data_IF_729758519753
#
_entry.id   IF_729758519753
#
_cell.length_a   1.000
_cell.length_b   1.000
_cell.length_c   1.000
_cell.angle_alpha   90.00
_cell.angle_beta   90.00
_cell.angle_gamma   90.00
#
_symmetry.space_group_name_H-M   'P 1'
#
loop_
_entity.id
_entity.type
_entity.pdbx_description
1 polymer ?
#
# COMPACT_ATOMS: atom_id res chain seq x y z
N UNK A 1 14.76 -0.18 -4.57
CA UNK A 1 13.91 -1.41 -4.61
C UNK A 1 13.93 -2.65 -4.40
N UNK A 2 13.14 -3.45 -3.30
CA UNK A 2 13.29 -4.75 -3.61
C UNK A 2 11.81 -5.80 -3.76
N UNK A 3 12.49 -6.64 -4.99
CA UNK A 3 11.40 -8.02 -5.26
C UNK A 3 11.26 -8.88 -4.57
N UNK A 4 10.53 -9.36 -4.58
CA UNK A 4 10.21 -11.04 -3.91
C UNK A 4 9.83 -12.22 -4.65
N UNK A 5 11.24 -12.10 -5.79
CA UNK A 5 11.95 -12.75 -6.84
C UNK A 5 13.31 -13.34 -6.58
N UNK A 6 13.96 -14.33 -7.26
CA UNK A 6 15.38 -14.66 -7.17
C UNK A 6 15.21 -14.91 -9.04
N UNK A 7 16.93 -14.88 -9.13
CA UNK A 7 17.03 -15.20 -10.50
C UNK A 7 16.78 -16.87 -10.67
N UNK A 8 16.06 -16.86 -11.90
CA UNK A 8 15.38 -18.00 -12.28
C UNK A 8 16.54 -19.23 -12.48
N UNK A 9 17.95 -18.90 -13.20
CA UNK A 9 18.55 -19.89 -13.33
C UNK A 9 20.18 -19.61 -12.32
N UNK A 10 20.64 -20.70 -11.64
CA UNK A 10 21.88 -20.70 -10.91
C UNK A 10 23.02 -20.04 -11.69
N UNK A 11 23.07 -20.21 -12.94
CA UNK A 11 24.63 -19.69 -13.40
C UNK A 11 24.59 -18.48 -13.83
N UNK A 12 23.06 -17.85 -13.74
CA UNK A 12 23.23 -16.01 -14.04
C UNK A 12 23.62 -15.41 -12.97
N UNK A 13 24.23 -14.05 -13.39
CA UNK A 13 24.77 -13.58 -12.08
C UNK A 13 24.33 -13.45 -11.46
N UNK A 14 24.61 -12.92 -10.00
CA UNK A 14 24.08 -12.56 -8.51
C UNK A 14 24.07 -11.14 -8.49
N UNK A 15 24.94 -10.56 -9.27
CA UNK A 15 25.13 -9.12 -8.92
C UNK A 15 25.63 -8.44 -10.55
N UNK A 16 24.80 -7.42 -10.69
CA UNK A 16 25.21 -6.83 -11.84
C UNK A 16 24.98 -5.37 -11.58
N UNK A 17 26.28 -4.65 -12.04
CA UNK A 17 26.29 -3.52 -11.87
C UNK A 17 26.07 -2.60 -13.36
N UNK A 18 25.71 -1.40 -12.92
CA UNK A 18 25.34 -0.55 -14.47
C UNK A 18 23.99 -1.45 -14.65
N UNK A 19 23.41 -1.50 -14.54
CA UNK A 19 22.03 -2.22 -14.87
C UNK A 19 21.02 -1.63 -15.66
N UNK A 20 20.80 -2.20 -17.23
CA UNK A 20 19.84 -1.81 -18.30
C UNK A 20 18.82 -2.93 -18.00
N UNK A 21 18.06 -2.36 -17.87
CA UNK A 21 16.65 -3.18 -17.07
C UNK A 21 15.31 -2.97 -18.32
N UNK A 22 15.66 -4.10 -18.50
CA UNK A 22 14.21 -4.54 -19.47
C UNK A 22 13.19 -5.44 -18.79
N UNK A 23 11.66 -4.39 -18.77
CA UNK A 23 10.58 -4.52 -18.08
C UNK A 23 9.50 -5.60 -19.60
N UNK A 24 9.18 -6.83 -19.07
CA UNK A 24 8.27 -7.15 -19.65
C UNK A 24 7.16 -7.94 -19.46
N UNK A 25 5.58 -7.46 -19.90
CA UNK A 25 4.49 -8.28 -20.10
C UNK A 25 4.43 -9.36 -20.73
N UNK A 26 4.96 -9.73 -21.47
CA UNK A 26 5.23 -11.13 -22.15
C UNK A 26 5.73 -12.21 -21.76
N UNK A 27 5.51 -13.32 -22.13
CA UNK A 27 6.14 -14.93 -21.79
C UNK A 27 7.63 -14.64 -23.01
N UNK A 28 8.58 -15.32 -22.35
CA UNK A 28 9.62 -15.99 -22.90
C UNK A 28 9.22 -17.43 -23.11
N UNK A 29 8.30 -17.87 -24.31
CA UNK A 29 7.95 -19.08 -24.03
C UNK A 29 7.16 -19.00 -25.44
N UNK A 30 7.31 -20.37 -25.60
CA UNK A 30 6.24 -20.85 -26.67
C UNK A 30 4.93 -20.82 -26.73
N UNK A 31 4.27 -19.93 -27.53
CA UNK A 31 3.16 -19.49 -27.23
C UNK A 31 2.34 -20.74 -27.65
N UNK A 32 1.27 -21.79 -27.01
CA UNK A 32 0.42 -22.59 -27.35
C UNK A 32 -0.88 -21.33 -27.78
N UNK A 33 -1.27 -21.50 -29.49
CA UNK A 33 -2.08 -21.08 -29.62
C UNK A 33 -3.47 -20.93 -29.48
N UNK A 34 -4.11 -20.23 -29.40
CA UNK A 34 -5.51 -19.90 -28.87
C UNK A 34 -6.59 -20.96 -29.49
N UNK A 35 -6.31 -20.98 -31.09
CA UNK A 35 -6.87 -21.69 -32.18
C UNK A 35 -6.09 -23.36 -31.77
N UNK A 36 -6.94 -24.39 -31.47
CA UNK A 36 -6.63 -25.31 -31.75
C UNK A 36 -5.63 -26.05 -33.32
N UNK A 37 -4.63 -25.83 -33.02
CA UNK A 37 -3.47 -25.89 -34.08
C UNK A 37 -3.00 -27.34 -34.02
N UNK A 38 -3.36 -28.39 -35.27
CA UNK A 38 -3.25 -29.56 -35.07
C UNK A 38 -1.41 -29.35 -36.01
N UNK A 39 -0.69 -29.80 -35.73
CA UNK A 39 0.99 -30.13 -36.63
C UNK A 39 0.55 -31.65 -36.66
N UNK A 40 0.68 -31.99 -38.04
CA UNK A 40 0.71 -33.33 -38.99
C UNK A 40 2.07 -33.41 -39.17
N UNK A 41 3.07 -34.22 -38.28
CA UNK A 41 4.39 -34.80 -38.90
C UNK A 41 4.22 -35.92 -39.47
N UNK A 42 5.00 -36.12 -40.86
CA UNK A 42 4.65 -37.52 -41.85
C UNK A 42 6.01 -38.12 -41.38
N UNK A 43 7.35 -37.91 -41.04
CA UNK A 43 8.36 -38.35 -40.76
C UNK A 43 9.17 -37.32 -39.38
N UNK A 44 10.48 -38.64 -39.17
CA UNK A 44 10.92 -38.34 -38.12
C UNK A 44 12.30 -36.66 -38.21
N UNK A 45 12.60 -36.55 -39.59
CA UNK A 45 13.05 -35.58 -40.02
C UNK A 45 12.43 -34.33 -39.80
N UNK A 46 10.86 -34.24 -40.31
CA UNK A 46 10.20 -33.16 -40.06
C UNK A 46 9.58 -32.83 -38.31
N UNK A 47 9.49 -34.02 -37.48
CA UNK A 47 9.88 -33.99 -36.27
C UNK A 47 10.99 -33.32 -35.34
N UNK A 48 12.53 -33.78 -36.16
CA UNK A 48 13.81 -33.37 -35.43
C UNK A 48 13.84 -31.40 -35.79
N UNK A 49 13.13 -31.21 -37.35
CA UNK A 49 13.25 -29.46 -37.96
C UNK A 49 12.20 -28.71 -37.25
N UNK A 50 11.00 -29.15 -36.53
CA UNK A 50 9.91 -28.68 -35.81
C UNK A 50 10.36 -28.38 -34.26
N UNK A 51 11.35 -29.05 -33.34
CA UNK A 51 12.26 -29.16 -32.58
C UNK A 51 13.03 -27.72 -32.60
N UNK A 52 13.87 -28.48 -33.70
CA UNK A 52 15.42 -26.95 -34.03
C UNK A 52 14.46 -25.75 -34.31
N UNK A 53 13.39 -25.32 -35.00
CA UNK A 53 12.58 -24.46 -35.08
C UNK A 53 12.10 -23.78 -33.78
N UNK A 54 11.80 -24.22 -33.10
CA UNK A 54 11.08 -24.26 -31.48
C UNK A 54 12.38 -23.44 -30.77
N UNK A 55 13.11 -24.14 -30.68
CA UNK A 55 14.47 -23.50 -30.17
C UNK A 55 15.42 -22.74 -30.75
N UNK A 56 14.79 -22.27 -32.06
CA UNK A 56 15.76 -21.43 -32.98
C UNK A 56 14.94 -19.63 -32.19
N UNK A 57 13.54 -20.23 -32.37
CA UNK A 57 12.52 -19.07 -32.22
C UNK A 57 12.74 -18.35 -30.52
N UNK A 58 13.04 -19.68 -29.39
CA UNK A 58 13.24 -18.86 -28.13
C UNK A 58 14.65 -18.13 -28.15
N UNK A 59 16.14 -18.92 -28.89
CA UNK A 59 17.07 -18.32 -29.01
C UNK A 59 16.97 -16.72 -29.44
N UNK A 60 16.03 -16.61 -30.83
CA UNK A 60 15.76 -15.11 -30.99
C UNK A 60 14.83 -14.24 -29.91
N UNK A 61 14.22 -14.63 -29.52
CA UNK A 61 13.50 -14.24 -28.51
C UNK A 61 15.10 -13.51 -27.25
N UNK A 62 15.77 -14.44 -27.31
CA UNK A 62 16.90 -14.19 -26.42
C UNK A 62 18.22 -13.12 -26.95
N UNK A 63 17.93 -13.09 -28.32
CA UNK A 63 18.86 -11.96 -28.78
C UNK A 63 18.53 -11.31 -29.15
N UNK A 64 16.96 -10.56 -29.44
CA UNK A 64 16.64 -9.28 -29.19
C UNK A 64 17.11 -8.67 -27.67
N UNK A 65 16.76 -9.58 -26.87
CA UNK A 65 17.50 -9.05 -25.58
C UNK A 65 18.42 -8.73 -25.26
N UNK A 66 19.31 -9.34 -25.65
CA UNK A 66 20.80 -9.01 -25.80
C UNK A 66 20.95 -7.91 -26.69
N UNK A 67 20.34 -7.84 -28.13
CA UNK A 67 20.77 -6.99 -29.41
C UNK A 67 20.36 -5.90 -28.62
N UNK A 68 19.39 -5.41 -28.18
CA UNK A 68 18.71 -4.03 -27.12
C UNK A 68 20.02 -3.64 -25.74
N UNK A 69 21.09 -4.59 -25.49
CA UNK A 69 21.85 -4.13 -24.26
C UNK A 69 21.28 -4.07 -23.18
N UNK A 70 19.92 -4.75 -22.93
CA UNK A 70 19.53 -5.30 -21.61
C UNK A 70 20.47 -6.43 -20.87
N UNK A 71 20.85 -6.24 -19.77
CA UNK A 71 21.51 -7.05 -18.21
C UNK A 71 21.46 -7.45 -17.41
N UNK A 72 19.65 -7.23 -17.28
CA UNK A 72 18.58 -7.73 -16.15
C UNK A 72 17.12 -7.38 -17.17
N UNK A 73 15.93 -8.59 -16.72
CA UNK A 73 15.16 -8.57 -17.44
C UNK A 73 13.78 -8.89 -16.31
N UNK A 74 13.45 -8.32 -16.03
CA UNK A 74 12.23 -9.11 -15.52
C UNK A 74 10.58 -9.31 -15.97
N UNK A 75 10.52 -10.31 -16.40
CA UNK A 75 9.09 -10.67 -16.82
C UNK A 75 7.81 -11.27 -15.72
N UNK A 76 6.56 -10.41 -16.27
CA UNK A 76 5.82 -10.74 -15.65
C UNK A 76 4.89 -12.36 -15.69
N UNK A 77 4.97 -12.53 -16.79
CA UNK A 77 4.93 -14.35 -17.47
C UNK A 77 6.24 -14.82 -16.42
N UNK A 78 6.18 -16.21 -17.82
CA UNK A 78 6.71 -17.38 -17.71
C UNK A 78 8.30 -17.07 -18.30
N UNK A 79 9.42 -18.02 -18.22
CA UNK A 79 10.60 -17.83 -18.93
C UNK A 79 11.12 -19.51 -19.45
N UNK A 80 10.49 -19.73 -20.68
CA UNK A 80 11.26 -21.20 -20.73
C UNK A 80 12.63 -21.79 -20.64
N UNK A 81 12.82 -23.26 -20.27
CA UNK A 81 13.68 -23.36 -19.29
C UNK A 81 14.83 -23.33 -20.97
N UNK A 82 14.55 -23.24 -21.94
CA UNK A 82 15.67 -23.29 -22.93
C UNK A 82 16.15 -21.69 -22.80
N UNK A 83 15.19 -21.02 -23.11
CA UNK A 83 15.52 -19.29 -22.70
C UNK A 83 16.11 -19.21 -21.38
N UNK A 84 16.14 -19.99 -20.47
CA UNK A 84 16.87 -19.25 -19.04
C UNK A 84 18.10 -20.06 -18.77
N UNK A 85 18.15 -20.86 -19.91
CA UNK A 85 19.77 -21.38 -20.39
C UNK A 85 20.76 -20.30 -21.55
N UNK A 86 19.99 -19.94 -22.09
CA UNK A 86 20.56 -18.41 -23.30
C UNK A 86 20.93 -17.20 -22.48
N UNK A 87 20.18 -17.05 -21.90
CA UNK A 87 19.96 -16.03 -20.85
C UNK A 87 21.14 -16.06 -19.83
N UNK A 88 21.56 -16.98 -19.15
CA UNK A 88 22.44 -17.45 -18.64
C UNK A 88 23.91 -17.44 -19.20
N UNK A 89 24.02 -18.04 -20.00
CA UNK A 89 25.21 -17.95 -21.03
C UNK A 89 25.46 -16.55 -21.45
N UNK A 90 24.60 -16.08 -21.71
CA UNK A 90 24.52 -14.08 -22.19
C UNK A 90 25.09 -13.62 -20.52
N UNK A 91 25.27 -14.19 -19.59
CA UNK A 91 25.40 -13.42 -18.64
C UNK A 91 24.12 -12.25 -17.84
N UNK A 92 22.91 -12.99 -18.45
CA UNK A 92 21.83 -11.78 -18.13
C UNK A 92 21.42 -12.27 -17.04
N UNK A 93 20.32 -11.63 -16.20
CA UNK A 93 19.81 -11.73 -14.82
C UNK A 93 18.21 -11.77 -15.53
N UNK A 94 17.72 -12.82 -14.98
CA UNK A 94 16.27 -12.64 -15.58
C UNK A 94 15.49 -13.17 -14.33
N UNK A 95 14.65 -12.44 -14.18
CA UNK A 95 13.54 -12.96 -13.26
C UNK A 95 12.10 -13.44 -13.71
N UNK A 96 11.25 -14.27 -13.66
CA UNK A 96 10.09 -14.72 -14.37
C UNK A 96 8.72 -14.19 -12.62
N UNK A 97 7.53 -14.68 -13.20
CA UNK A 97 6.42 -14.15 -12.58
C UNK A 97 6.46 -13.20 -11.72
N UNK A 98 7.14 -11.86 -12.13
CA UNK A 98 6.63 -10.61 -11.51
C UNK A 98 5.74 -10.48 -11.55
N UNK A 99 4.88 -9.89 -9.86
CA UNK A 99 3.89 -9.15 -10.16
C UNK A 99 3.37 -7.60 -10.39
N UNK A 100 2.28 -7.85 -11.48
CA UNK A 100 1.92 -6.61 -12.03
C UNK A 100 1.96 -5.14 -11.43
N UNK A 101 2.22 -5.76 -9.65
CA UNK A 101 2.08 -4.08 -8.81
C UNK A 101 3.84 -4.04 -8.51
N UNK A 102 4.85 -4.56 -9.09
CA UNK A 102 6.29 -4.79 -9.20
C UNK A 102 6.77 -4.37 -10.01
N UNK A 103 6.17 -4.72 -11.26
CA UNK A 103 6.72 -4.55 -12.38
C UNK A 103 6.11 -3.10 -12.63
N UNK A 104 5.25 -2.11 -11.82
CA UNK A 104 4.57 -0.98 -12.38
C UNK A 104 5.66 0.02 -11.05
N UNK A 105 5.85 -0.57 -10.05
CA UNK A 105 7.20 0.05 -9.35
C UNK A 105 8.36 0.64 -9.62
N UNK A 106 8.82 -1.08 -10.48
CA UNK A 106 10.20 -1.45 -11.20
C UNK A 106 10.01 0.39 -12.27
N UNK A 107 9.16 0.13 -13.25
CA UNK A 107 9.34 1.04 -14.18
C UNK A 107 9.27 2.16 -13.42
N UNK A 108 7.85 3.23 -12.40
CA UNK A 108 8.83 4.18 -11.46
C UNK A 108 9.69 4.19 -10.73
N UNK A 109 10.49 3.37 -10.60
CA UNK A 109 11.69 3.30 -9.83
C UNK A 109 13.26 3.57 -10.44
N UNK A 110 13.33 2.73 -12.03
CA UNK A 110 14.31 2.90 -12.80
C UNK A 110 13.77 3.89 -14.34
N UNK A 111 12.81 4.47 -14.02
CA UNK A 111 12.74 4.68 -15.68
C UNK A 111 12.62 3.65 -16.58
N UNK A 112 12.28 2.87 -16.72
CA UNK A 112 11.64 1.86 -17.82
C UNK A 112 10.39 1.77 -18.03
N UNK A 113 10.31 1.35 -19.50
CA UNK A 113 8.89 1.26 -19.97
C UNK A 113 8.43 -0.46 -19.87
N UNK A 114 7.34 -0.43 -19.50
CA UNK A 114 6.92 -2.12 -19.72
C UNK A 114 6.46 -2.57 -21.09
N UNK A 115 7.13 -3.08 -21.24
CA UNK A 115 6.78 -3.73 -23.25
C UNK A 115 6.04 -4.80 -23.11
N UNK A 116 5.21 -4.86 -24.18
CA UNK A 116 4.61 -6.22 -24.51
C UNK A 116 4.45 -6.80 -25.13
N UNK A 117 5.51 -6.37 -25.69
CA UNK A 117 6.63 -6.89 -27.15
C UNK A 117 7.68 -6.67 -27.24
N UNK A 118 8.82 -7.86 -27.63
CA UNK A 118 9.82 -7.70 -27.51
C UNK A 118 10.48 -7.15 -28.96
N UNK A 119 9.58 -6.92 -30.07
CA UNK A 119 9.71 -6.76 -31.56
C UNK A 119 10.21 -4.99 -31.53
N UNK A 120 10.11 -4.20 -31.25
CA UNK A 120 10.40 -3.23 -31.10
C UNK A 120 11.17 -2.55 -29.26
N UNK A 121 12.19 -2.75 -29.37
CA UNK A 121 12.73 -2.51 -28.29
C UNK A 121 14.25 -1.10 -28.13
N UNK A 122 13.80 0.24 -27.96
CA UNK A 122 14.75 0.92 -27.53
C UNK A 122 15.62 1.31 -26.34
N UNK A 123 16.37 1.83 -26.43
CA UNK A 123 17.47 2.42 -25.92
C UNK A 123 16.72 2.74 -24.26
N UNK A 124 15.75 4.01 -24.66
CA UNK A 124 15.25 4.60 -23.87
C UNK A 124 14.07 3.97 -23.22
N UNK A 125 13.41 2.82 -23.80
CA UNK A 125 12.31 2.03 -23.06
C UNK A 125 13.23 0.98 -21.52
N UNK A 126 14.84 0.88 -21.77
CA UNK A 126 15.30 0.37 -20.96
C UNK A 126 15.69 1.29 -19.38
N UNK A 127 15.03 0.54 -18.20
CA UNK A 127 15.53 1.63 -16.85
C UNK A 127 16.78 1.34 -16.68
N UNK A 128 17.24 1.83 -15.62
CA UNK A 128 18.94 2.42 -15.35
C UNK A 128 18.44 2.16 -13.70
N UNK A 129 19.47 0.91 -13.28
CA UNK A 129 20.08 1.38 -11.73
C UNK A 129 21.36 0.94 -11.51
N UNK A 130 22.47 1.54 -10.64
CA UNK A 130 23.79 1.31 -10.43
C UNK A 130 23.54 -0.23 -10.08
N UNK A 131 22.65 -1.35 -9.57
CA UNK A 131 23.30 -2.44 -8.80
C UNK A 131 22.06 -2.89 -8.69
N UNK A 132 21.74 -4.27 -9.44
CA UNK A 132 20.98 -5.20 -9.44
C UNK A 132 21.69 -6.57 -8.38
N UNK A 133 21.28 -7.11 -7.60
CA UNK A 133 22.01 -8.36 -6.96
C UNK A 133 20.68 -8.89 -6.27
N UNK A 134 20.87 -10.17 -5.68
CA UNK A 134 20.09 -11.36 -5.38
C UNK A 134 20.77 -11.52 -4.16
N UNK A 135 20.31 -10.62 -3.09
CA UNK A 135 20.16 -11.02 -1.21
C UNK A 135 19.59 -11.85 -0.77
N UNK A 136 20.06 -12.62 -0.14
CA UNK A 136 19.13 -13.72 0.98
C UNK A 136 19.01 -13.08 2.47
N UNK A 137 17.39 -12.77 2.71
CA UNK A 137 17.56 -12.46 4.13
C UNK A 137 16.72 -13.56 5.00
N UNK A 138 17.56 -13.67 6.25
CA UNK A 138 16.72 -14.92 6.55
C UNK A 138 17.14 -16.57 5.31
N UNK A 139 15.58 -16.97 5.25
CA UNK A 139 15.69 -18.43 4.16
C UNK A 139 15.27 -17.92 3.09
N UNK A 140 14.74 -16.58 2.88
CA UNK A 140 14.37 -16.15 1.63
C UNK A 140 15.35 -15.17 0.41
N UNK A 141 15.67 -15.36 -0.87
CA UNK A 141 15.98 -14.94 -1.35
C UNK A 141 15.45 -13.75 -2.25
N UNK A 142 15.69 -12.61 -2.08
CA UNK A 142 15.19 -11.72 -2.73
C UNK A 142 15.99 -10.90 -3.83
N UNK A 143 15.43 -9.55 -4.82
CA UNK A 143 16.43 -9.03 -5.90
C UNK A 143 16.27 -7.39 -4.90
N UNK A 144 17.57 -7.09 -5.37
CA UNK A 144 17.49 -5.78 -4.69
C UNK A 144 18.09 -4.80 -5.95
N UNK A 145 17.24 -4.32 -6.22
CA UNK A 145 17.25 -3.22 -7.49
C UNK A 145 17.83 -1.26 -6.59
N UNK A 146 18.88 -1.28 -6.66
CA UNK A 146 19.36 -0.61 -5.64
C UNK A 146 20.14 0.93 -6.72
N UNK A 147 20.51 2.24 -6.43
CA UNK A 147 21.12 3.28 -7.10
C UNK A 147 20.28 3.47 -8.50
N UNK A 148 19.33 3.03 -8.36
CA UNK A 148 18.30 4.17 -9.07
C UNK A 148 18.50 5.69 -9.59
N UNK A 149 18.27 6.15 -10.85
CA UNK A 149 18.32 7.82 -10.96
C UNK A 149 17.18 8.13 -10.46
N UNK A 150 17.11 9.03 -9.70
CA UNK A 150 15.76 10.05 -9.83
C UNK A 150 14.39 8.70 -9.27
N UNK A 151 14.53 8.03 -7.88
CA UNK A 151 13.55 6.52 -8.35
C UNK A 151 12.02 7.31 -7.57
N UNK A 152 10.83 7.50 -8.23
CA UNK A 152 9.26 7.75 -7.90
C UNK A 152 9.00 6.57 -7.32
N UNK A 153 9.57 5.51 -7.06
CA UNK A 153 9.14 4.46 -5.91
C UNK A 153 10.37 3.53 -5.44
N UNK A 154 10.22 3.37 -3.90
CA UNK A 154 11.48 3.07 -3.36
C UNK A 154 10.37 1.92 -2.43
N UNK A 155 11.14 1.29 -1.81
CA UNK A 155 10.81 0.12 -0.94
C UNK A 155 11.69 0.11 0.36
N UNK A 156 10.88 0.27 1.63
CA UNK A 156 11.39 -0.12 2.81
C UNK A 156 11.13 -1.65 3.52
N UNK A 157 12.57 -2.19 4.03
CA UNK A 157 12.07 -3.63 4.50
C UNK A 157 12.28 -3.57 6.31
N UNK A 158 11.36 -4.06 6.61
CA UNK A 158 10.90 -4.07 7.79
C UNK A 158 11.15 -5.85 8.66
N UNK A 159 11.98 -5.51 9.58
CA UNK A 159 11.89 -6.80 10.50
C UNK A 159 11.77 -6.64 11.92
N UNK A 160 11.06 -7.74 12.09
CA UNK A 160 10.48 -7.80 13.51
C UNK A 160 10.92 -9.32 14.06
N UNK A 161 11.07 -9.47 15.24
CA UNK A 161 11.07 -10.61 15.95
C UNK A 161 9.59 -11.50 16.01
N UNK A 162 8.56 -10.60 16.14
CA UNK A 162 7.35 -11.61 15.59
C UNK A 162 6.50 -10.65 14.59
N UNK A 163 5.51 -11.38 13.96
CA UNK A 163 4.77 -10.91 12.64
C UNK A 163 4.22 -9.44 13.38
N UNK A 164 3.52 -9.70 14.93
CA UNK A 164 2.86 -8.59 15.42
C UNK A 164 3.51 -7.27 15.18
N UNK A 165 4.74 -7.11 16.02
CA UNK A 165 5.83 -6.26 15.84
C UNK A 165 5.87 -5.75 14.38
N UNK A 166 6.04 -6.24 13.17
CA UNK A 166 6.16 -5.93 11.76
C UNK A 166 5.35 -5.50 11.60
N UNK A 167 4.13 -6.11 11.97
CA UNK A 167 2.79 -4.79 11.60
C UNK A 167 2.20 -3.78 12.52
N UNK A 168 2.67 -4.03 13.58
CA UNK A 168 3.21 -2.34 13.99
C UNK A 168 3.94 -1.51 13.39
N UNK A 169 5.20 -2.24 13.04
CA UNK A 169 6.49 -0.73 12.37
C UNK A 169 5.40 -0.71 11.31
N UNK A 170 5.15 -1.34 10.41
CA UNK A 170 4.12 -0.81 9.48
C UNK A 170 3.08 -0.20 9.37
N UNK A 171 2.52 -0.31 9.92
CA UNK A 171 1.30 0.72 10.36
C UNK A 171 2.17 2.20 11.07
N UNK A 172 3.08 2.10 12.02
CA UNK A 172 3.45 3.54 12.55
C UNK A 172 4.26 3.91 11.33
N UNK A 173 5.34 3.52 10.47
CA UNK A 173 5.59 4.29 9.15
C UNK A 173 5.19 4.54 8.40
N UNK A 174 3.98 3.59 8.01
CA UNK A 174 2.90 4.01 6.92
C UNK A 174 1.93 5.60 7.73
N UNK A 175 1.68 5.65 8.69
CA UNK A 175 1.27 7.16 9.28
C UNK A 175 2.05 8.22 9.42
N UNK A 176 3.44 7.76 9.67
CA UNK A 176 4.21 8.72 9.58
C UNK A 176 4.69 9.44 8.44
N UNK A 177 4.95 8.37 7.57
CA UNK A 177 5.24 9.27 6.08
C UNK A 177 4.20 9.69 5.69
N UNK A 178 2.55 9.47 5.72
CA UNK A 178 1.33 10.25 5.52
C UNK A 178 1.62 11.30 6.17
N UNK A 179 1.61 11.46 7.28
CA UNK A 179 2.13 13.09 7.97
C UNK A 179 2.90 13.76 7.33
N UNK A 180 4.05 13.26 6.73
CA UNK A 180 5.49 13.97 6.36
C UNK A 180 4.90 14.49 4.85
N UNK A 181 4.32 13.78 4.17
CA UNK A 181 3.95 13.70 3.25
C UNK A 181 2.62 15.55 3.17
N UNK A 182 1.80 15.05 3.91
CA UNK A 182 0.67 16.42 4.49
C UNK A 182 1.11 17.42 4.55
N UNK A 183 2.36 17.00 5.40
CA UNK A 183 2.94 18.53 6.22
C UNK A 183 3.36 19.15 4.99
N UNK A 184 4.44 18.43 4.06
CA UNK A 184 5.35 19.05 2.87
C UNK A 184 4.22 19.99 1.55
N UNK A 185 2.90 18.95 1.47
CA UNK A 185 2.19 19.63 0.21
C UNK A 185 1.17 20.75 1.39
N UNK A 186 1.06 20.97 2.44
CA UNK A 186 0.42 22.07 2.91
C UNK A 186 1.20 23.22 3.38
N UNK A 187 2.53 22.85 3.62
CA UNK A 187 3.58 23.89 4.36
C UNK A 187 2.34 24.21 5.57
N UNK A 188 1.75 24.16 6.32
CA UNK A 188 1.57 24.88 7.49
C UNK A 188 1.52 23.55 8.49
N UNK A 189 1.48 23.96 9.56
CA UNK A 189 2.04 23.36 11.47
C UNK A 189 1.90 24.45 12.03
N UNK A 190 1.06 23.12 13.17
CA UNK A 190 0.70 23.51 14.56
C UNK A 190 1.48 22.94 15.72
N UNK A 191 1.70 23.51 16.72
CA UNK A 191 2.09 23.29 17.79
C UNK A 191 1.38 21.61 18.47
N UNK A 192 1.87 20.69 18.66
CA UNK A 192 1.58 19.43 19.08
C UNK A 192 0.99 19.46 20.51
N UNK A 193 0.67 18.21 21.24
CA UNK A 193 0.80 18.01 22.45
C UNK A 193 -0.65 18.69 23.25
N UNK A 194 -1.31 18.95 22.52
CA UNK A 194 -3.05 19.27 23.24
C UNK A 194 -2.86 21.12 23.11
N UNK A 195 -1.86 21.56 22.44
CA UNK A 195 -1.48 22.69 22.72
C UNK A 195 -3.29 23.63 21.63
N UNK A 196 -3.24 23.22 20.17
CA UNK A 196 -3.80 24.10 19.66
C UNK A 196 -5.34 23.74 20.29
N UNK A 197 -5.87 22.91 20.91
CA UNK A 197 -6.98 22.55 21.44
C UNK A 197 -7.64 23.66 22.70
N UNK A 198 -6.63 23.93 23.21
CA UNK A 198 -6.54 24.77 24.65
C UNK A 198 -6.83 26.24 24.08
N UNK A 199 -5.84 25.99 22.98
CA UNK A 199 -6.11 27.84 22.45
C UNK A 199 -7.79 27.99 22.02
N UNK A 200 -7.97 27.13 21.65
CA UNK A 200 -9.16 27.19 20.40
C UNK A 200 -10.19 26.85 21.62
N UNK A 201 -10.28 25.90 22.65
CA UNK A 201 -10.81 26.54 24.23
C UNK A 201 -11.12 27.55 24.42
N UNK A 202 -10.16 28.22 24.47
CA UNK A 202 -9.82 29.59 25.21
C UNK A 202 -10.62 30.42 24.77
N UNK A 203 -9.97 30.72 22.78
CA UNK A 203 -10.53 31.53 22.26
C UNK A 203 -12.24 31.08 22.07
N UNK A 204 -13.12 30.07 21.98
CA UNK A 204 -14.19 29.90 22.01
C UNK A 204 -14.83 30.04 23.22
N UNK A 205 -14.59 30.42 24.76
CA UNK A 205 -14.79 30.95 25.38
C UNK A 205 -15.06 31.98 25.85
N UNK A 206 -13.96 32.90 24.94
CA UNK A 206 -14.37 34.36 24.77
C UNK A 206 -14.73 34.73 23.79
N UNK A 207 -15.56 34.10 22.64
CA UNK A 207 -16.18 34.12 21.57
C UNK A 207 -18.05 33.93 22.55
N UNK A 208 -17.85 32.57 23.25
CA UNK A 208 -19.43 32.72 23.96
C UNK A 208 -20.01 33.62 25.07
N UNK A 209 -18.42 34.04 25.77
CA UNK A 209 -18.95 35.08 26.37
C UNK A 209 -19.65 36.63 25.53
N UNK A 210 -19.81 36.58 24.38
CA UNK A 210 -19.96 38.09 23.62
C UNK A 210 -21.68 37.26 23.09
N UNK A 211 -22.18 35.93 23.36
CA UNK A 211 -23.10 35.60 22.84
C UNK A 211 -24.35 35.33 24.25
N UNK A 212 -25.74 35.45 23.60
CA UNK A 212 -26.57 35.90 24.87
C UNK A 212 -27.28 34.20 24.30
N UNK A 213 -27.82 34.02 25.95
CA UNK A 213 -29.00 32.65 25.68
C UNK A 213 -28.25 31.38 25.48
N UNK A 214 -29.02 30.49 25.03
CA UNK A 214 -29.01 29.36 24.89
C UNK A 214 -27.68 28.99 24.02
N UNK A 215 -27.34 30.07 22.94
CA UNK A 215 -25.88 29.59 21.89
C UNK A 215 -24.69 29.80 22.80
N UNK A 216 -24.57 30.39 23.74
CA UNK A 216 -23.65 31.15 24.89
C UNK A 216 -23.21 29.55 25.46
N UNK A 217 -24.55 28.74 26.06
CA UNK A 217 -24.01 27.90 26.48
C UNK A 217 -23.52 26.34 25.81
N UNK A 218 -24.04 26.64 24.53
CA UNK A 218 -23.64 25.56 23.17
C UNK A 218 -22.23 25.74 23.22
N UNK A 219 -21.99 26.66 22.72
CA UNK A 219 -20.27 27.30 22.16
C UNK A 219 -19.25 27.13 23.52
N UNK A 220 -19.80 27.19 24.49
CA UNK A 220 -19.08 26.76 26.13
C UNK A 220 -18.65 25.66 25.94
N UNK A 221 -19.80 24.48 26.27
CA UNK A 221 -19.73 23.65 26.15
C UNK A 221 -18.94 23.00 24.97
N UNK A 222 -18.94 23.36 23.92
CA UNK A 222 -17.80 23.00 22.99
C UNK A 222 -16.40 23.27 23.20
N UNK A 223 -16.23 24.56 23.32
CA UNK A 223 -14.88 24.75 23.88
C UNK A 223 -14.51 24.10 25.25
N UNK A 224 -15.34 23.47 26.06
CA UNK A 224 -14.78 22.37 27.11
C UNK A 224 -14.58 21.05 26.65
N UNK A 225 -15.09 20.64 25.43
CA UNK A 225 -15.01 19.41 24.94
C UNK A 225 -13.62 19.14 24.27
N UNK A 226 -13.09 19.84 23.82
CA UNK A 226 -11.79 20.21 22.90
C UNK A 226 -10.59 19.77 23.91
N UNK A 227 -11.13 20.54 25.25
CA UNK A 227 -10.12 19.68 26.25
C UNK A 227 -9.97 18.22 26.46
N UNK A 228 -11.06 18.23 26.49
CA UNK A 228 -10.83 16.20 26.46
C UNK A 228 -9.67 15.74 26.07
N UNK A 229 -9.15 16.33 25.26
CA UNK A 229 -7.50 15.50 24.20
C UNK A 229 -6.36 15.48 25.06
N UNK A 230 -5.72 17.35 25.35
CA UNK A 230 -5.16 17.16 26.60
C UNK A 230 -5.08 16.29 27.35
N UNK A 231 -6.39 16.24 28.25
CA UNK A 231 -6.72 15.47 29.03
C UNK A 231 -6.22 14.32 29.15
N UNK A 232 -6.99 13.84 28.27
CA UNK A 232 -6.50 12.25 27.81
C UNK A 232 -5.54 11.93 27.77
N UNK A 233 -4.38 12.84 26.99
CA UNK A 233 -2.75 12.92 26.98
C UNK A 233 -2.18 12.58 28.33
N UNK A 234 -2.99 13.43 29.32
CA UNK A 234 -1.96 13.65 30.59
C UNK A 234 -2.44 12.36 31.29
N UNK A 235 -3.75 11.75 31.44
CA UNK A 235 -4.57 10.41 31.59
C UNK A 235 -3.86 9.11 31.53
N UNK A 236 -3.54 9.12 30.27
CA UNK A 236 -3.01 8.10 29.52
C UNK A 236 -0.71 7.88 29.83
N UNK A 237 -0.78 9.19 29.94
CA UNK A 237 0.93 9.65 30.35
C UNK A 237 1.07 9.14 32.53
N UNK A 238 -0.08 9.05 32.80
CA UNK A 238 -0.24 8.63 34.42
C UNK A 238 -0.03 10.41 35.31
N UNK A 239 -0.12 11.54 34.81
CA UNK A 239 -0.27 12.83 34.80
C UNK A 239 -1.53 13.04 35.58
N UNK A 240 -1.39 14.36 36.51
CA UNK A 240 -2.70 14.59 36.86
C UNK A 240 -2.86 15.44 36.25
N UNK A 241 -4.57 15.05 35.30
CA UNK A 241 -5.05 16.19 34.46
C UNK A 241 -5.26 17.23 34.28
N UNK A 242 -5.45 17.36 35.84
CA UNK A 242 -6.94 18.65 36.07
C UNK A 242 -5.26 19.79 36.37
N UNK A 243 -3.91 19.37 36.86
CA UNK A 243 -3.35 20.59 37.08
C UNK A 243 -2.35 20.65 35.62
N UNK A 244 -2.22 19.90 35.29
CA UNK A 244 -1.99 19.98 33.47
C UNK A 244 -2.49 20.68 32.56
N UNK A 245 -3.99 20.47 32.66
CA UNK A 245 -4.90 21.80 32.25
C UNK A 245 -5.05 22.85 32.82
N UNK A 246 -5.13 23.27 34.23
CA UNK A 246 -4.59 24.20 34.77
C UNK A 246 -3.28 25.32 34.02
N UNK A 247 -2.72 24.63 34.17
CA UNK A 247 -0.89 24.49 33.75
C UNK A 247 -0.94 25.19 32.63
N UNK A 248 -1.91 24.62 31.49
CA UNK A 248 -1.80 24.81 30.32
C UNK A 248 -2.59 25.99 29.58
N UNK A 249 -3.92 25.86 30.39
CA UNK A 249 -4.66 27.47 29.80
C UNK A 249 -4.18 28.62 31.10
N UNK A 250 -3.38 28.55 32.33
CA UNK A 250 -2.23 29.84 32.22
C UNK A 250 -1.51 30.13 31.50
N UNK A 251 -0.65 28.99 30.96
CA UNK A 251 0.21 29.33 29.90
C UNK A 251 -0.47 30.30 28.73
N UNK A 252 -1.27 29.49 28.18
CA UNK A 252 -2.28 30.01 26.98
C UNK A 252 -3.10 31.79 27.52
N UNK A 253 -3.37 31.58 28.53
CA UNK A 253 -3.64 33.19 28.93
C UNK A 253 -2.45 34.66 28.88
N UNK A 254 -1.49 34.03 29.26
CA UNK A 254 -0.43 34.57 29.04
C UNK A 254 0.64 34.99 27.46
N UNK A 255 -0.42 34.28 26.88
CA UNK A 255 0.14 34.68 25.47
C UNK A 255 0.55 33.56 24.75
N UNK A 256 0.90 32.43 25.70
CA UNK A 256 2.26 31.41 24.83
C UNK A 256 1.23 30.74 23.91
N UNK A 257 0.89 30.72 22.91
CA UNK A 257 -0.04 29.84 22.26
C UNK A 257 0.64 28.21 21.99
N UNK A 258 2.00 27.92 21.76
CA UNK A 258 2.26 27.04 21.66
C UNK A 258 2.92 26.19 22.48
N UNK A 259 2.14 26.68 24.52
CA UNK A 259 2.65 25.56 25.71
C UNK A 259 1.77 24.68 25.22
N UNK A 260 2.22 23.29 25.43
CA UNK A 260 1.29 22.24 25.20
C UNK A 260 1.95 20.75 26.33
N UNK A 261 1.34 19.91 26.51
CA UNK A 261 1.84 18.74 27.60
C UNK A 261 3.44 17.83 26.78
N UNK A 262 4.17 18.11 27.28
CA UNK A 262 5.08 16.86 26.56
C UNK A 262 5.45 15.70 27.88
N UNK A 263 4.58 14.74 27.28
CA UNK A 263 4.49 13.61 28.16
C UNK A 263 5.64 13.13 28.47
N UNK A 264 6.77 12.84 28.14
CA UNK A 264 8.29 11.98 28.39
C UNK A 264 8.94 13.34 29.43
N UNK A 265 8.60 14.34 29.20
CA UNK A 265 8.74 15.51 30.88
C UNK A 265 8.22 15.42 31.62
N UNK A 266 6.97 14.96 31.47
CA UNK A 266 5.61 15.61 32.38
C UNK A 266 5.42 17.26 32.59
N UNK A 267 5.82 17.79 31.44
CA UNK A 267 5.46 18.99 32.00
C UNK A 267 4.89 19.96 30.68
N UNK A 268 4.12 21.05 31.20
CA UNK A 268 4.04 21.95 29.81
C UNK A 268 5.16 23.15 29.75
N UNK A 269 5.12 23.01 28.27
CA UNK A 269 6.81 23.18 27.56
C UNK A 269 6.41 23.91 26.57
N UNK A 270 7.22 24.54 25.51
CA UNK A 270 6.52 25.63 24.32
C UNK A 270 6.89 23.58 23.47
N UNK A 271 5.97 23.59 22.65
CA UNK A 271 6.10 22.60 21.93
C UNK A 271 6.68 22.60 20.27
N UNK A 272 7.12 24.28 20.00
CA UNK A 272 7.45 24.31 18.86
C UNK A 272 9.05 24.34 19.02
N UNK A 273 9.17 24.31 20.25
CA UNK A 273 10.75 24.47 20.54
C UNK A 273 11.60 23.41 20.81
N UNK A 274 10.26 21.96 21.23
CA UNK A 274 10.91 20.86 21.46
C UNK A 274 10.64 20.34 20.19
N UNK A 275 10.45 20.96 19.05
CA UNK A 275 10.24 20.05 17.64
C UNK A 275 8.85 19.24 17.24
N UNK A 276 7.77 19.04 18.42
CA UNK A 276 6.60 18.87 18.30
C UNK A 276 5.52 19.41 17.43
N UNK A 277 5.45 18.99 16.58
CA UNK A 277 4.69 19.67 15.32
C UNK A 277 3.48 18.56 15.05
N UNK A 278 2.21 19.11 14.09
CA UNK A 278 1.29 18.25 13.50
C UNK A 278 0.61 19.34 12.28
N UNK A 279 0.36 18.85 11.52
CA UNK A 279 0.04 18.87 10.25
C UNK A 279 -1.58 20.06 10.78
N UNK A 280 -1.77 21.10 10.16
CA UNK A 280 -3.25 21.54 10.76
C UNK A 280 -3.93 21.04 9.77
N UNK A 281 -3.99 20.48 8.67
CA UNK A 281 -5.15 19.80 7.67
C UNK A 281 -5.69 18.73 8.86
N UNK A 282 -4.98 18.14 9.72
CA UNK A 282 -5.27 17.04 10.54
C UNK A 282 -6.20 17.59 11.56
N UNK A 283 -6.21 18.69 12.75
CA UNK A 283 -6.46 19.15 13.37
C UNK A 283 -8.05 19.83 12.50
N UNK A 284 -7.83 20.53 11.64
CA UNK A 284 -9.11 20.66 10.93
C UNK A 284 -10.12 19.62 10.49
N UNK A 285 -9.62 18.42 10.39
CA UNK A 285 -10.18 17.36 9.41
C UNK A 285 -11.08 16.76 10.86
N UNK A 286 -10.13 16.76 12.48
CA UNK A 286 -10.53 16.33 13.22
C UNK A 286 -11.92 16.98 13.20
N UNK A 287 -11.63 18.16 13.69
CA UNK A 287 -12.79 18.88 14.60
C UNK A 287 -13.87 18.51 13.95
N UNK A 288 -13.81 19.03 12.59
CA UNK A 288 -14.96 18.78 11.32
C UNK A 288 -15.63 17.66 11.22
N UNK A 289 -14.64 16.39 11.14
CA UNK A 289 -15.12 15.30 11.55
C UNK A 289 -16.29 14.85 12.64
N UNK A 290 -15.40 15.11 14.07
CA UNK A 290 -16.30 15.06 15.38
C UNK A 290 -17.25 15.45 15.56
N UNK A 291 -17.59 17.35 14.69
CA UNK A 291 -18.51 18.18 14.64
C UNK A 291 -20.01 17.21 13.72
N UNK A 292 -19.51 17.02 12.88
CA UNK A 292 -20.29 16.36 11.89
C UNK A 292 -21.18 15.13 12.30
N UNK A 293 -20.24 14.27 13.18
CA UNK A 293 -20.81 12.95 13.92
C UNK A 293 -21.13 13.09 15.05
N UNK A 294 -21.11 14.70 15.77
CA UNK A 294 -22.12 14.29 16.77
C UNK A 294 -23.32 15.30 16.45
N UNK A 295 -23.06 16.04 15.33
CA UNK A 295 -24.43 16.70 14.40
C UNK A 295 -25.47 15.83 13.98
N UNK A 296 -24.75 14.61 13.43
CA UNK A 296 -25.67 13.65 12.96
C UNK A 296 -26.37 12.89 14.02
N UNK A 297 -25.58 12.61 15.02
CA UNK A 297 -26.16 11.60 16.49
C UNK A 297 -27.89 12.41 17.62
N UNK A 298 -27.05 13.92 17.15
CA UNK A 298 -27.74 14.88 17.84
C UNK A 298 -29.01 15.03 16.97
N UNK A 299 -29.07 14.48 15.82
CA UNK A 299 -30.40 15.12 14.93
C UNK A 299 -31.22 13.82 14.67
N UNK A 300 -31.23 12.83 15.43
CA UNK A 300 -31.53 11.13 15.21
C UNK A 300 -33.14 12.11 16.74
N UNK A 301 -33.86 11.90 16.40
CA UNK A 301 -35.14 12.09 16.93
C UNK A 301 -35.71 10.81 17.72
N UNK A 302 -35.81 9.95 16.98
CA UNK A 302 -36.20 8.44 17.49
C UNK A 302 -35.29 7.01 16.13
N UNK A 303 -35.04 6.21 17.08
CA UNK A 303 -34.42 5.12 16.13
C UNK A 303 -34.98 3.99 16.58
N UNK A 304 -36.01 3.47 14.85
CA UNK A 304 -36.68 2.01 15.03
C UNK A 304 -36.10 0.77 14.65
N UNK A 305 -35.62 0.25 15.60
CA UNK A 305 -35.46 -1.05 15.15
C UNK A 305 -36.37 -2.01 14.97
N UNK A 306 -36.57 -2.64 13.93
CA UNK A 306 -37.47 -3.43 13.26
C UNK A 306 -36.62 -4.86 13.34
N UNK A 307 -36.84 -5.69 14.52
CA UNK A 307 -36.68 -6.70 14.23
C UNK A 307 -36.77 -7.87 13.09
N UNK A 308 -36.28 -8.48 12.32
CA UNK A 308 -36.38 -9.55 11.35
C UNK A 308 -37.78 -10.22 11.77
N UNK A 309 -38.89 -10.34 11.56
CA UNK A 309 -39.19 -11.76 11.55
C UNK A 309 -38.73 -13.04 11.68
N UNK A 310 -39.11 -13.74 13.09
CA UNK A 310 -38.20 -14.64 12.69
C UNK A 310 -38.91 -15.68 11.44
N UNK A 311 -37.88 -15.84 10.47
CA UNK A 311 -38.75 -16.14 8.84
C UNK A 311 -39.62 -17.31 9.41
N UNK A 312 -41.09 -17.19 9.25
CA UNK A 312 -41.87 -18.13 9.63
C UNK A 312 -41.48 -19.31 8.49
N UNK A 313 -41.34 -20.13 9.19
CA UNK A 313 -41.01 -21.54 9.00
C UNK A 313 -42.04 -22.10 8.00
N UNK A 314 -41.45 -22.36 7.09
CA UNK A 314 -42.09 -22.96 5.69
C UNK A 314 -42.57 -24.86 6.60
N UNK A 315 -43.91 -24.17 6.85
CA UNK A 315 -44.43 -25.75 7.36
C UNK A 315 -43.99 -27.22 6.86
N UNK A 316 -43.35 -28.26 7.16
CA UNK A 316 -43.28 -29.35 6.42
C UNK A 316 -44.24 -29.49 6.12
N UNK A 317 -44.05 -30.41 4.61
CA UNK A 317 -45.13 -31.40 4.03
C UNK A 317 -46.87 -31.26 3.66
N UNK A 318 -47.21 -30.59 3.25
CA UNK A 318 -48.60 -30.48 2.26
C UNK A 318 -48.57 -30.95 0.89
N UNK A 319 -48.57 -32.32 0.49
CA UNK A 319 -48.27 -32.98 -0.73
C UNK A 319 -49.74 -32.39 -1.75
N UNK A 320 -49.74 -30.91 -2.23
CA UNK A 320 -51.14 -31.08 -3.47
C UNK A 320 -51.25 -32.66 -3.94
N UNK A 321 -52.86 -32.70 -3.81
CA UNK A 321 -53.75 -33.78 -4.49
C UNK A 321 -53.69 -33.79 -5.60
N UNK A 322 -53.11 -34.49 -7.11
CA UNK A 322 -53.81 -34.92 -8.07
C UNK A 322 -53.63 -34.05 -9.13
N UNK A 323 -52.68 -34.18 -10.10
CA UNK A 323 -52.56 -33.74 -11.41
C UNK A 323 -51.23 -34.19 -11.89
N UNK A 324 -51.12 -35.71 -12.39
CA UNK A 324 -52.69 -36.25 -13.31
C UNK A 324 -51.45 -36.41 -14.95
N UNK A 325 -50.81 -37.84 -15.43
CA UNK A 325 -50.41 -37.58 -16.69
C UNK A 325 -49.32 -38.07 -16.90
N UNK A 326 -48.89 -39.11 -17.59
CA UNK A 326 -47.78 -39.74 -18.09
C UNK A 326 -46.30 -39.25 -18.46
N UNK A 327 -45.15 -40.13 -18.59
CA UNK A 327 -44.99 -41.54 -19.23
C UNK A 327 -43.90 -41.49 -19.25
N UNK A 328 -43.19 -42.38 -19.04
CA UNK A 328 -42.35 -43.39 -19.69
C UNK A 328 -40.80 -43.63 -20.09
N UNK A 329 -40.52 -44.70 -20.05
CA UNK A 329 -38.84 -44.87 -20.17
C UNK A 329 -38.15 -45.63 -18.56
N UNK A 330 -37.66 -45.75 -18.27
CA UNK A 330 -37.05 -47.77 -18.36
C UNK A 330 -36.04 -47.07 -19.30
N UNK A 331 -35.35 -47.50 -19.32
CA UNK A 331 -34.05 -48.60 -18.18
C UNK A 331 -32.63 -48.76 -18.40
N UNK A 332 -31.60 -49.05 -17.24
CA UNK A 332 -30.73 -50.04 -17.20
C UNK A 332 -29.55 -49.77 -18.54
N UNK A 333 -28.18 -50.17 -18.47
CA UNK A 333 -28.00 -50.52 -16.89
C UNK A 333 -25.93 -49.54 -16.79
#
# INVERSE_FOLDING_TARGET
MVIDKERVHTNMPKKVHGAKILLLNEALEIKKTEVDAEISIKSPDQLQSFLDQEEQMLHDMVNKVMDCGANVVFVQKGIDDIAQHYLAKAGIYAARRVKKSDMEKLARATGAKILTSLKEINDSDLGKAGLVEEKKIGDEAMTYVTECHNPKAVSIILRGGTEHVVDEAERALHDALRVVGVAIEDETLVAGGGSPEVELALRLREYSATLTGREQLAVSKFAESLEIIPRTLAENAGLDPINMLVEMRSQHEKGKKTAGLNVFSGKVVDMLKEGVVEPLRVKIQAIDSATEAATMILRIDDVLSSKSAPGGGMPPGGMPPGMGGMGGMEGMD
#
